data_IF_411574695911
#
_entry.id   IF_411574695911
#
_cell.length_a   1.000
_cell.length_b   1.000
_cell.length_c   1.000
_cell.angle_alpha   90.00
_cell.angle_beta   90.00
_cell.angle_gamma   90.00
#
_symmetry.space_group_name_H-M   'P 1'
#
loop_
_entity.id
_entity.type
_entity.pdbx_description
1 polymer ?
#
# COMPACT_ATOMS: atom_id res chain seq x y z
N UNK A 1 -17.61 50.09 -10.81
CA UNK A 1 -17.32 48.57 -10.79
C UNK A 1 -18.17 47.97 -9.35
N UNK A 2 -18.37 46.74 -9.28
CA UNK A 2 -19.69 46.16 -8.06
C UNK A 2 -18.93 45.89 -7.06
N UNK A 3 -19.21 46.36 -5.98
CA UNK A 3 -18.67 46.19 -4.83
C UNK A 3 -19.36 45.00 -4.05
N UNK A 4 -20.00 44.02 -4.75
CA UNK A 4 -21.24 43.35 -4.15
C UNK A 4 -20.59 41.69 -4.15
N UNK A 5 -19.62 41.38 -4.83
CA UNK A 5 -19.06 39.77 -4.93
C UNK A 5 -18.01 39.43 -3.71
N UNK A 6 -17.72 40.60 -2.79
CA UNK A 6 -16.56 40.00 -1.65
C UNK A 6 -17.22 39.35 -0.66
N UNK A 7 -18.33 38.77 -0.02
CA UNK A 7 -18.86 38.40 0.66
C UNK A 7 -19.21 36.87 0.34
N UNK A 8 -19.98 36.88 -0.88
CA UNK A 8 -19.65 35.62 -1.39
C UNK A 8 -18.28 34.40 -1.42
N UNK A 9 -17.20 35.51 -1.90
CA UNK A 9 -15.64 35.68 -1.58
C UNK A 9 -15.56 34.81 -0.57
N UNK A 10 -15.79 35.75 0.24
CA UNK A 10 -15.36 35.27 1.99
C UNK A 10 -16.21 33.72 2.56
N UNK A 11 -17.50 33.93 2.34
CA UNK A 11 -18.22 32.38 2.63
C UNK A 11 -17.61 31.34 2.01
N UNK A 12 -17.38 31.05 0.37
CA UNK A 12 -16.93 30.17 -0.25
C UNK A 12 -15.11 29.83 0.90
N UNK A 13 -14.34 30.92 0.61
CA UNK A 13 -12.87 30.44 1.43
C UNK A 13 -13.32 29.81 2.85
N UNK A 14 -14.24 30.03 3.60
CA UNK A 14 -14.70 29.87 5.30
C UNK A 14 -15.33 28.17 5.18
N UNK A 15 -15.95 28.09 3.68
CA UNK A 15 -16.77 26.42 3.90
C UNK A 15 -15.76 25.58 3.47
N UNK A 16 -14.77 26.21 2.69
CA UNK A 16 -13.49 24.96 2.37
C UNK A 16 -12.55 24.67 3.39
N UNK A 17 -12.32 26.23 4.00
CA UNK A 17 -11.75 25.65 5.75
C UNK A 17 -12.11 24.91 6.41
N UNK A 18 -13.36 24.75 6.84
CA UNK A 18 -13.97 23.79 7.48
C UNK A 18 -14.16 22.38 6.96
N UNK A 19 -14.16 22.08 5.89
CA UNK A 19 -14.53 20.54 5.39
C UNK A 19 -12.83 19.81 5.30
N UNK A 20 -11.41 20.43 5.46
CA UNK A 20 -10.49 20.05 5.75
C UNK A 20 -10.01 18.87 6.79
N UNK A 21 -11.07 18.86 8.13
CA UNK A 21 -10.68 18.42 9.58
C UNK A 21 -10.78 16.95 9.49
N UNK A 22 -11.27 16.11 8.43
CA UNK A 22 -11.59 14.56 8.53
C UNK A 22 -11.23 13.63 7.43
N UNK A 23 -9.89 13.67 7.09
CA UNK A 23 -9.09 12.65 6.65
C UNK A 23 -8.73 11.88 7.69
N UNK A 24 -9.95 10.89 8.56
CA UNK A 24 -9.32 9.60 9.24
C UNK A 24 -8.48 9.12 8.43
N UNK A 25 -7.28 8.76 9.00
CA UNK A 25 -6.33 7.74 8.64
C UNK A 25 -6.75 6.52 8.65
N UNK A 26 -6.78 5.60 7.70
CA UNK A 26 -7.65 4.37 7.56
C UNK A 26 -6.80 3.95 9.11
N UNK A 27 -7.79 2.96 9.79
CA UNK A 27 -7.46 1.87 10.81
C UNK A 27 -6.14 1.26 10.82
N UNK A 28 -5.35 1.49 10.82
CA UNK A 28 -4.44 0.49 10.53
C UNK A 28 -4.14 -0.76 11.89
N UNK A 29 -4.68 -1.70 11.23
CA UNK A 29 -4.69 -2.72 12.29
C UNK A 29 -3.25 -3.35 12.48
N UNK A 30 -2.97 -3.25 13.77
CA UNK A 30 -1.77 -3.75 14.15
C UNK A 30 -2.04 -4.89 15.03
N UNK A 31 -1.03 -6.09 14.67
CA UNK A 31 -1.33 -7.08 15.35
C UNK A 31 -0.39 -6.91 16.69
N UNK A 32 -0.65 -7.81 17.36
CA UNK A 32 -0.08 -8.50 18.71
C UNK A 32 1.71 -8.88 19.11
N UNK A 33 1.60 -9.37 17.50
CA UNK A 33 2.95 -9.74 16.83
C UNK A 33 3.70 -8.56 15.86
N UNK A 34 3.26 -7.45 15.72
CA UNK A 34 3.90 -6.22 15.58
C UNK A 34 5.06 -5.62 16.65
N UNK A 35 6.00 -5.02 16.25
CA UNK A 35 6.72 -4.75 15.07
C UNK A 35 7.65 -6.07 14.44
N UNK A 36 7.25 -6.32 13.37
CA UNK A 36 8.04 -7.81 12.92
C UNK A 36 9.28 -7.36 12.74
N UNK A 37 10.32 -8.35 13.45
CA UNK A 37 12.19 -7.58 13.67
C UNK A 37 12.41 -8.52 12.41
N UNK A 38 12.26 -9.44 11.88
CA UNK A 38 12.86 -10.28 11.33
C UNK A 38 11.44 -11.00 9.97
N UNK A 39 11.82 -11.30 8.91
CA UNK A 39 10.94 -11.72 7.96
C UNK A 39 11.00 -13.04 8.12
N UNK A 40 9.89 -13.99 8.12
CA UNK A 40 10.46 -15.35 8.22
C UNK A 40 11.29 -15.99 6.35
N UNK A 41 12.06 -16.87 6.79
CA UNK A 41 13.20 -17.07 5.69
C UNK A 41 11.97 -17.78 4.67
N UNK A 42 12.75 -17.65 3.77
CA UNK A 42 12.39 -18.62 1.90
C UNK A 42 11.70 -20.09 2.30
N UNK A 43 10.64 -20.11 2.05
CA UNK A 43 10.14 -21.78 2.17
C UNK A 43 11.02 -22.59 1.40
N UNK A 44 11.28 -24.21 1.49
CA UNK A 44 11.74 -24.65 0.94
C UNK A 44 11.27 -25.08 -0.56
N UNK A 45 12.11 -24.50 -1.25
CA UNK A 45 11.72 -24.76 -3.00
C UNK A 45 12.21 -25.77 -3.95
N UNK A 46 12.76 -26.91 -3.07
CA UNK A 46 13.83 -28.15 -3.78
C UNK A 46 12.37 -28.90 -4.75
N UNK A 47 11.35 -29.04 -4.33
CA UNK A 47 10.22 -29.42 -5.15
C UNK A 47 9.46 -28.80 -6.28
N UNK A 48 9.96 -27.68 -6.50
CA UNK A 48 9.62 -26.89 -7.85
C UNK A 48 10.16 -27.94 -9.18
N UNK A 49 8.90 -27.28 -9.53
CA UNK A 49 8.97 -28.37 -10.82
C UNK A 49 9.06 -27.16 -12.03
N UNK A 50 9.65 -27.17 -13.23
CA UNK A 50 9.26 -26.36 -14.48
C UNK A 50 8.11 -26.69 -15.18
N UNK A 51 7.92 -25.51 -15.22
CA UNK A 51 6.56 -25.43 -15.84
C UNK A 51 6.59 -25.03 -17.56
N UNK A 52 5.61 -25.64 -18.21
CA UNK A 52 5.77 -25.47 -19.86
C UNK A 52 4.81 -24.14 -19.83
N UNK A 53 5.17 -22.90 -20.36
CA UNK A 53 4.87 -21.43 -21.01
C UNK A 53 4.53 -21.78 -22.11
N UNK A 54 3.35 -21.20 -22.32
CA UNK A 54 2.64 -20.72 -23.71
C UNK A 54 2.64 -19.27 -23.51
N UNK A 55 3.57 -19.07 -24.32
CA UNK A 55 3.61 -17.09 -24.56
C UNK A 55 2.04 -16.95 -25.81
N UNK A 56 1.51 -17.91 -26.50
CA UNK A 56 -0.10 -17.64 -26.97
C UNK A 56 -1.02 -17.39 -26.19
N UNK A 57 -1.05 -18.28 -25.22
CA UNK A 57 -2.26 -18.49 -24.03
C UNK A 57 -2.03 -17.24 -23.46
N UNK A 58 -0.93 -17.06 -22.83
CA UNK A 58 -0.46 -16.21 -21.72
C UNK A 58 -0.78 -14.43 -22.04
N UNK A 59 -0.73 -14.47 -23.29
CA UNK A 59 -1.38 -13.15 -23.86
C UNK A 59 -2.37 -12.58 -24.17
N UNK A 60 -3.33 -14.01 -24.69
CA UNK A 60 -4.70 -14.21 -24.42
C UNK A 60 -5.27 -13.93 -22.78
N UNK A 61 -4.81 -14.57 -21.97
CA UNK A 61 -5.09 -14.38 -20.52
C UNK A 61 -4.89 -13.11 -20.00
N UNK A 62 -3.50 -12.48 -19.92
CA UNK A 62 -3.43 -11.40 -19.60
C UNK A 62 -3.87 -10.14 -20.03
N UNK A 63 -4.00 -9.86 -21.43
CA UNK A 63 -4.35 -8.95 -22.01
C UNK A 63 -6.02 -8.96 -22.21
N UNK A 64 -6.66 -10.17 -22.25
CA UNK A 64 -8.17 -10.20 -22.81
C UNK A 64 -9.13 -10.98 -21.64
N UNK A 65 -8.69 -11.82 -20.73
CA UNK A 65 -9.79 -12.32 -19.83
C UNK A 65 -9.49 -11.99 -18.29
N UNK A 66 -8.79 -11.13 -18.17
CA UNK A 66 -8.73 -10.00 -16.66
C UNK A 66 -7.77 -11.03 -15.44
N UNK A 67 -6.52 -11.84 -16.28
CA UNK A 67 -5.87 -12.28 -15.61
C UNK A 67 -5.21 -11.45 -14.19
N UNK A 68 -4.80 -11.87 -13.45
CA UNK A 68 -4.79 -11.00 -12.08
C UNK A 68 -5.68 -10.91 -11.21
N UNK A 69 -5.20 -10.41 -9.49
CA UNK A 69 -5.87 -9.87 -8.47
C UNK A 69 -6.63 -8.69 -8.66
N UNK A 70 -8.19 -8.92 -8.52
CA UNK A 70 -9.08 -7.97 -8.84
C UNK A 70 -9.55 -7.27 -7.61
N UNK A 71 -9.07 -7.99 -6.44
CA UNK A 71 -9.35 -7.70 -4.86
C UNK A 71 -8.48 -5.95 -4.72
N UNK A 72 -8.90 -4.77 -4.31
CA UNK A 72 -8.58 -3.90 -4.05
C UNK A 72 -7.74 -3.98 -2.67
N UNK A 73 -6.88 -4.44 -2.39
CA UNK A 73 -5.88 -4.98 -0.86
C UNK A 73 -4.73 -3.50 -1.02
N UNK A 74 -4.72 -3.19 0.07
CA UNK A 74 -3.48 -2.12 0.54
C UNK A 74 -2.85 -3.03 1.07
N UNK A 75 -1.15 -2.30 0.81
CA UNK A 75 -0.64 -3.12 0.78
C UNK A 75 -0.23 -4.04 2.32
N UNK A 76 -0.41 -5.02 2.34
CA UNK A 76 0.04 -6.39 3.59
C UNK A 76 1.43 -5.93 4.47
N UNK A 77 2.02 -5.49 3.50
CA UNK A 77 4.10 -5.22 4.25
C UNK A 77 3.71 -4.20 4.75
N UNK A 78 2.79 -3.57 5.87
CA UNK A 78 2.89 -2.71 6.49
C UNK A 78 3.37 -2.95 8.13
N UNK A 79 4.68 -2.34 8.46
CA UNK A 79 4.85 -2.75 9.81
C UNK A 79 4.99 -1.43 10.45
N UNK A 80 4.69 -1.75 11.90
CA UNK A 80 4.75 -0.70 13.43
C UNK A 80 5.60 0.45 13.27
N UNK A 81 6.81 -0.26 13.03
CA UNK A 81 8.19 0.53 12.50
C UNK A 81 8.37 0.66 11.19
N UNK A 82 8.97 1.98 11.34
CA UNK A 82 9.16 2.95 9.66
C UNK A 82 10.72 1.92 9.18
N UNK A 83 10.93 1.13 9.94
CA UNK A 83 11.77 -0.04 9.05
C UNK A 83 11.82 -0.97 8.21
N UNK A 84 12.86 -1.74 8.01
CA UNK A 84 12.53 -2.99 6.58
C UNK A 84 12.95 -3.83 7.81
N UNK A 85 12.49 -5.08 8.15
CA UNK A 85 13.11 -6.15 9.08
C UNK A 85 13.61 -7.00 8.49
N UNK A 86 14.92 -7.73 9.21
CA UNK A 86 15.85 -8.50 8.63
C UNK A 86 15.50 -9.44 8.23
N UNK A 87 16.76 -9.89 6.86
CA UNK A 87 15.99 -11.16 6.33
C UNK A 87 17.41 -11.71 5.77
N UNK A 88 16.90 -13.03 5.14
CA UNK A 88 18.47 -13.36 4.01
C UNK A 88 18.92 -12.97 3.24
N UNK A 89 18.27 -11.30 3.09
CA UNK A 89 18.81 -10.73 1.69
C UNK A 89 18.86 -9.08 1.98
N UNK A 90 18.61 -8.82 3.46
CA UNK A 90 18.73 -7.87 4.11
C UNK A 90 18.76 -7.90 5.53
N UNK A 91 20.06 -7.06 5.47
CA UNK A 91 20.23 -6.94 7.24
C UNK A 91 20.27 -4.98 7.29
N UNK A 92 19.81 -4.74 8.44
CA UNK A 92 19.43 -3.27 8.76
C UNK A 92 20.73 -3.46 9.89
N UNK A 93 21.56 -1.86 9.36
CA UNK A 93 22.60 -1.53 9.89
C UNK A 93 22.91 -0.17 10.45
N UNK A 94 21.71 0.19 10.70
CA UNK A 94 21.39 1.11 11.66
C UNK A 94 21.32 0.92 12.78
N UNK A 95 22.06 0.99 14.04
CA UNK A 95 21.92 0.46 15.23
C UNK A 95 20.39 0.45 15.92
N UNK A 96 20.17 0.22 17.02
CA UNK A 96 18.78 0.18 17.92
C UNK A 96 18.31 1.73 18.14
N UNK A 97 17.95 2.26 17.37
CA UNK A 97 17.12 2.97 18.40
C UNK A 97 16.55 2.81 19.83
#
# INVERSE_FOLDING_TARGET
MPLHRWPAVLACAAGICLAGVGAGGANLKFYPDDPIRQDPESQDASRAQPVEVSNQYDLIENSFLGAGETIDRRAMNVNTVDEVPDSSWFTNRVGPA
#
